data_IF_392666076528
#
_entry.id   IF_392666076528
#
_cell.length_a   1.000
_cell.length_b   1.000
_cell.length_c   1.000
_cell.angle_alpha   90.00
_cell.angle_beta   90.00
_cell.angle_gamma   90.00
#
_symmetry.space_group_name_H-M   'P 1'
#
loop_
_entity.id
_entity.type
_entity.pdbx_description
1 polymer ?
#
# COMPACT_ATOMS: atom_id res chain seq x y z
N UNK A 1 17.76 -7.57 -20.14
CA UNK A 1 17.34 -6.36 -19.85
C UNK A 1 17.83 -5.46 -18.94
N UNK A 2 18.39 -4.80 -18.60
CA UNK A 2 18.81 -4.16 -17.19
C UNK A 2 17.32 -3.05 -17.03
N UNK A 3 16.56 -3.12 -15.54
CA UNK A 3 15.69 -2.65 -15.03
C UNK A 3 15.92 -1.67 -14.42
N UNK A 4 15.62 -0.14 -15.18
CA UNK A 4 15.85 0.91 -14.32
C UNK A 4 15.57 0.97 -13.13
N UNK A 5 16.25 1.06 -11.66
CA UNK A 5 15.45 1.44 -10.97
C UNK A 5 14.58 1.84 -10.64
N UNK A 6 13.25 1.98 -10.02
CA UNK A 6 12.64 2.86 -9.25
C UNK A 6 12.74 3.41 -8.28
N UNK A 7 12.33 4.75 -8.07
CA UNK A 7 12.87 5.29 -6.97
C UNK A 7 11.68 5.32 -5.97
N UNK A 8 11.88 5.14 -4.51
CA UNK A 8 10.58 5.20 -3.33
C UNK A 8 11.36 5.70 -2.77
N UNK A 9 10.35 7.17 -2.17
CA UNK A 9 10.35 7.82 -1.01
C UNK A 9 9.40 7.42 -0.16
N UNK A 10 9.54 7.62 1.42
CA UNK A 10 8.78 7.40 2.40
C UNK A 10 9.07 8.42 3.55
N UNK A 11 8.66 9.38 3.62
CA UNK A 11 8.44 10.29 4.45
C UNK A 11 7.68 9.62 6.04
N UNK A 12 8.15 10.02 7.09
CA UNK A 12 7.09 9.72 7.74
C UNK A 12 7.62 10.87 9.31
N UNK A 13 6.28 11.56 9.20
CA UNK A 13 6.21 12.44 10.69
C UNK A 13 5.80 11.97 11.97
N UNK A 14 6.39 12.55 12.92
CA UNK A 14 6.38 12.56 14.27
C UNK A 14 5.40 12.09 15.39
N UNK A 15 4.31 13.07 14.63
CA UNK A 15 2.76 12.74 15.21
C UNK A 15 2.29 11.63 14.91
N UNK A 16 1.39 11.12 15.97
CA UNK A 16 0.33 10.00 16.13
C UNK A 16 -0.69 10.24 14.94
N UNK A 17 -0.88 9.32 14.34
CA UNK A 17 -2.45 9.90 13.46
C UNK A 17 -2.79 7.97 13.89
N UNK A 18 -4.53 8.28 13.65
CA UNK A 18 -4.65 7.06 13.50
C UNK A 18 -5.26 6.61 11.83
N UNK A 19 -5.75 5.01 11.36
CA UNK A 19 -6.05 5.22 9.94
C UNK A 19 -7.06 5.50 9.46
N UNK A 20 -8.11 6.45 10.39
CA UNK A 20 -8.83 6.92 9.78
C UNK A 20 -8.61 8.66 9.11
N UNK A 21 -7.05 9.04 9.70
CA UNK A 21 -6.70 10.13 9.44
C UNK A 21 -5.62 10.42 8.40
N UNK A 22 -5.47 8.89 7.75
CA UNK A 22 -4.44 9.07 6.72
C UNK A 22 -4.89 9.90 5.80
N UNK A 23 -6.37 9.91 5.19
CA UNK A 23 -7.66 10.20 4.48
C UNK A 23 -7.15 11.95 4.51
N UNK A 24 -7.73 11.92 5.96
CA UNK A 24 -7.31 14.13 6.27
C UNK A 24 -6.10 14.38 5.85
N UNK A 25 -4.65 13.55 6.50
CA UNK A 25 -3.19 13.74 5.98
C UNK A 25 -3.40 14.56 4.43
N UNK A 26 -4.29 12.97 3.48
CA UNK A 26 -4.08 13.26 2.06
C UNK A 26 -4.71 15.18 1.67
N UNK A 27 -6.00 15.19 2.15
CA UNK A 27 -6.70 16.53 2.33
C UNK A 27 -5.85 17.61 2.73
N UNK A 28 -5.12 17.60 4.06
CA UNK A 28 -4.39 18.57 4.26
C UNK A 28 -3.26 18.65 3.08
N UNK A 29 -2.27 17.89 2.77
CA UNK A 29 -0.86 18.10 2.21
C UNK A 29 -1.57 18.57 0.11
N UNK A 30 -2.69 18.22 -0.23
CA UNK A 30 -3.39 18.19 -1.29
C UNK A 30 -3.18 20.13 -0.89
N UNK A 31 -3.79 20.61 0.03
CA UNK A 31 -3.99 21.95 0.39
C UNK A 31 -2.38 22.66 0.54
N UNK A 32 -1.52 22.31 0.85
CA UNK A 32 -0.50 22.86 0.86
C UNK A 32 0.53 22.64 -0.03
N UNK A 33 0.17 22.12 -1.24
CA UNK A 33 0.35 22.06 -2.82
C UNK A 33 -0.04 22.37 -3.33
N UNK A 34 -1.02 23.24 -3.42
CA UNK A 34 -1.87 23.79 -4.09
C UNK A 34 -2.66 22.27 -5.01
N UNK A 35 -3.71 22.91 -5.51
CA UNK A 35 -4.58 21.73 -6.58
C UNK A 35 -3.84 21.40 -8.02
N UNK A 36 -3.57 22.42 -8.51
CA UNK A 36 -2.20 22.21 -9.97
C UNK A 36 -1.23 20.71 -9.65
N UNK A 37 -1.14 20.60 -8.49
CA UNK A 37 -0.09 19.31 -8.44
C UNK A 37 -0.67 17.74 -8.46
N UNK A 38 -1.02 17.39 -10.05
CA UNK A 38 -1.36 16.47 -10.14
C UNK A 38 -1.65 15.03 -9.53
N UNK A 39 -0.36 14.59 -9.50
CA UNK A 39 0.44 13.64 -8.15
C UNK A 39 0.14 13.61 -7.26
N UNK A 40 -0.14 14.78 -6.49
CA UNK A 40 -1.07 14.38 -5.09
C UNK A 40 -2.56 14.49 -4.83
N UNK A 41 -3.45 14.58 -6.10
CA UNK A 41 -4.47 14.39 -6.01
C UNK A 41 -4.87 13.20 -6.94
N UNK A 42 -4.46 12.35 -7.46
CA UNK A 42 -4.78 10.93 -8.30
C UNK A 42 -5.78 11.17 -8.84
N UNK A 43 -6.24 12.55 -9.64
CA UNK A 43 -6.95 12.68 -10.89
C UNK A 43 -6.29 13.61 -11.98
N UNK A 44 -6.32 13.50 -12.90
CA UNK A 44 -5.27 14.03 -14.48
C UNK A 44 -6.33 14.79 -15.12
N UNK A 45 -6.28 15.39 -15.89
CA UNK A 45 -7.24 16.55 -16.76
C UNK A 45 -8.93 15.54 -17.44
N UNK A 46 -8.49 14.31 -17.64
CA UNK A 46 -9.28 13.43 -18.41
C UNK A 46 -9.96 12.77 -17.31
N UNK A 47 -9.66 12.57 -15.66
CA UNK A 47 -10.69 12.39 -14.89
C UNK A 47 -10.05 11.56 -14.07
N UNK A 48 -10.48 10.40 -13.27
CA UNK A 48 -10.00 9.22 -12.50
C UNK A 48 -8.89 8.61 -13.23
N UNK A 49 -8.06 8.48 -13.02
CA UNK A 49 -6.82 7.87 -13.53
C UNK A 49 -6.79 6.37 -12.67
N UNK A 50 -7.44 5.54 -13.62
CA UNK A 50 -7.53 3.67 -12.76
C UNK A 50 -5.65 2.96 -12.80
N UNK A 51 -5.27 3.92 -12.32
CA UNK A 51 -3.67 2.88 -12.11
C UNK A 51 -3.12 2.60 -11.20
N UNK A 52 -2.46 2.34 -10.19
CA UNK A 52 -1.39 2.20 -9.33
C UNK A 52 -1.22 3.16 -8.63
N UNK A 53 -1.53 4.04 -7.51
CA UNK A 53 -1.07 5.09 -7.10
C UNK A 53 0.19 5.48 -7.07
N UNK A 54 0.78 6.55 -7.63
CA UNK A 54 2.17 6.80 -7.07
C UNK A 54 2.21 7.44 -5.51
N UNK A 55 1.38 8.52 -4.94
CA UNK A 55 1.37 8.52 -3.80
C UNK A 55 0.34 8.43 -2.86
N UNK A 56 0.82 7.88 -2.00
CA UNK A 56 -0.38 7.37 -0.70
C UNK A 56 0.24 7.62 0.40
N UNK A 57 -0.98 8.06 1.46
CA UNK A 57 -0.83 8.78 3.05
C UNK A 57 -1.01 7.39 3.97
N UNK A 58 -0.34 7.35 4.56
CA UNK A 58 0.09 5.91 5.19
C UNK A 58 0.20 6.69 7.21
N UNK A 59 -0.59 5.27 7.66
CA UNK A 59 -0.46 5.84 9.19
C UNK A 59 0.58 4.32 9.17
N UNK A 60 1.79 4.33 9.89
CA UNK A 60 3.15 2.98 9.71
C UNK A 60 2.91 3.37 11.24
N UNK A 61 2.94 2.18 12.09
CA UNK A 61 3.75 2.22 13.31
C UNK A 61 2.97 3.45 14.17
N UNK A 62 1.90 3.86 13.84
CA UNK A 62 1.03 5.05 14.48
C UNK A 62 1.47 6.23 14.25
N UNK A 63 2.36 6.27 12.98
CA UNK A 63 2.53 7.55 13.12
C UNK A 63 2.15 7.76 11.52
N UNK A 64 2.06 9.21 11.22
CA UNK A 64 1.69 9.54 9.89
C UNK A 64 2.86 9.41 8.63
N UNK A 65 2.71 9.12 7.57
CA UNK A 65 3.55 8.19 6.63
C UNK A 65 3.13 9.13 5.10
N UNK A 66 3.91 9.61 4.36
CA UNK A 66 3.64 9.14 2.47
C UNK A 66 4.85 8.69 2.41
N UNK A 67 3.93 8.26 1.16
CA UNK A 67 4.87 7.15 -0.07
C UNK A 67 5.20 7.53 -1.06
N UNK A 68 5.90 7.86 -1.99
CA UNK A 68 6.35 8.12 -3.23
C UNK A 68 6.79 7.14 -4.03
N UNK A 69 6.18 6.89 -5.10
CA UNK A 69 6.54 5.81 -5.91
C UNK A 69 7.34 6.42 -7.72
N UNK A 70 8.27 5.94 -7.91
CA UNK A 70 8.75 6.64 -9.08
C UNK A 70 8.66 7.89 -9.39
N UNK A 71 8.32 8.54 -10.36
CA UNK A 71 7.99 9.98 -10.36
C UNK A 71 7.76 11.06 -9.11
N UNK A 72 6.95 10.56 -8.68
CA UNK A 72 6.43 11.22 -7.05
C UNK A 72 7.36 11.00 -5.71
N UNK A 73 8.55 9.99 -6.21
CA UNK A 73 9.31 9.57 -4.60
C UNK A 73 10.32 11.25 -4.97
N UNK A 74 10.55 11.99 -5.94
CA UNK A 74 11.02 12.95 -5.67
C UNK A 74 10.34 14.16 -5.25
N UNK A 75 8.70 14.51 -5.84
CA UNK A 75 7.95 15.09 -5.07
C UNK A 75 7.85 15.01 -3.53
N UNK A 76 7.38 13.72 -3.29
CA UNK A 76 7.52 13.81 -1.98
C UNK A 76 8.18 14.10 -1.30
N UNK A 77 9.74 13.83 -1.52
CA UNK A 77 11.05 14.25 -0.97
C UNK A 77 11.30 15.84 -1.15
N UNK A 78 10.91 16.18 -1.93
CA UNK A 78 10.50 18.06 -2.56
C UNK A 78 9.30 18.81 -1.15
N UNK A 79 8.72 17.68 -0.66
CA UNK A 79 7.69 18.04 0.29
C UNK A 79 8.40 18.43 1.51
N UNK A 80 9.98 18.58 1.86
CA UNK A 80 10.25 18.26 3.45
C UNK A 80 10.61 20.09 3.74
N UNK A 81 10.96 20.15 2.49
CA UNK A 81 11.14 22.03 2.70
C UNK A 81 9.63 23.09 3.51
N UNK A 82 8.44 22.07 3.61
CA UNK A 82 7.32 22.91 3.85
C UNK A 82 6.99 22.41 5.29
N UNK A 83 7.66 21.54 5.51
CA UNK A 83 8.15 21.35 7.44
C UNK A 83 8.55 22.01 8.05
N UNK A 84 8.73 22.06 9.79
CA UNK A 84 7.68 22.36 10.08
C UNK A 84 6.44 22.71 10.14
N UNK A 85 5.17 22.48 9.70
CA UNK A 85 4.47 23.48 9.88
C UNK A 85 3.04 22.82 10.30
N UNK A 86 2.15 23.90 10.18
CA UNK A 86 0.48 23.16 10.87
C UNK A 86 -0.15 23.54 9.90
N UNK A 87 -1.05 22.23 10.35
CA UNK A 87 -2.45 21.21 8.55
C UNK A 87 -3.06 21.16 9.77
N UNK A 88 -4.37 21.39 8.99
CA UNK A 88 -5.69 20.63 8.73
C UNK A 88 -6.28 19.52 8.58
N UNK A 89 -6.32 18.64 9.64
CA UNK A 89 -6.37 17.26 9.31
C UNK A 89 -8.31 17.12 9.93
N UNK A 90 -8.71 17.02 9.04
CA UNK A 90 -10.20 17.35 9.15
C UNK A 90 -10.41 18.60 10.02
N UNK A 91 -10.83 18.58 11.19
CA UNK A 91 -10.95 19.61 12.27
C UNK A 91 -10.59 20.16 13.10
N UNK A 92 -9.15 19.25 13.10
CA UNK A 92 -8.14 19.56 13.73
C UNK A 92 -6.80 20.15 13.08
N UNK A 93 -6.31 21.54 13.96
CA UNK A 93 -4.71 21.85 13.35
C UNK A 93 -4.07 20.84 14.45
N UNK A 94 -3.31 20.52 13.51
CA UNK A 94 -1.82 19.54 14.52
C UNK A 94 -0.73 20.08 13.21
N UNK A 95 0.18 20.51 14.35
CA UNK A 95 1.33 20.50 13.74
C UNK A 95 2.08 19.07 13.43
N UNK A 96 2.36 19.48 11.88
CA UNK A 96 3.41 18.36 11.81
C UNK A 96 4.75 18.71 11.38
N UNK A 97 5.67 17.48 11.91
CA UNK A 97 7.17 17.28 12.20
C UNK A 97 7.69 16.31 11.35
N UNK A 98 8.65 16.50 9.95
CA UNK A 98 9.42 14.69 9.92
C UNK A 98 10.19 14.16 10.94
N UNK A 99 9.96 13.04 11.01
CA UNK A 99 11.25 12.23 11.61
C UNK A 99 12.04 11.52 10.80
N UNK A 100 11.66 11.18 9.86
CA UNK A 100 12.71 10.78 8.58
C UNK A 100 12.01 10.48 7.40
N UNK A 101 13.07 10.67 6.28
CA UNK A 101 12.48 10.83 4.89
C UNK A 101 13.90 9.49 4.18
N UNK A 102 13.38 8.70 4.21
CA UNK A 102 13.72 7.34 2.94
C UNK A 102 13.63 7.54 1.78
N UNK A 103 14.99 7.49 1.25
CA UNK A 103 14.92 7.53 -0.84
C UNK A 103 15.52 6.29 -1.17
N UNK A 104 14.83 5.99 -1.44
CA UNK A 104 15.74 4.32 -1.84
C UNK A 104 15.78 3.69 -3.27
N UNK A 105 16.49 3.45 -4.16
CA UNK A 105 16.16 2.96 -5.54
C UNK A 105 15.50 1.05 -5.16
N UNK A 106 14.43 1.06 -5.90
CA UNK A 106 13.92 -0.47 -5.95
C UNK A 106 13.75 -1.16 -7.54
N UNK A 107 14.16 -1.96 -7.47
CA UNK A 107 14.01 -2.99 -8.48
C UNK A 107 13.54 -4.73 -7.80
N UNK A 108 12.06 -4.90 -8.74
CA UNK A 108 11.84 -6.12 -8.42
C UNK A 108 12.47 -7.31 -8.68
N UNK A 109 12.70 -8.36 -8.19
CA UNK A 109 13.95 -9.10 -7.63
C UNK A 109 13.05 -10.92 -7.51
N UNK A 110 12.87 -11.32 -8.47
CA UNK A 110 12.74 -13.03 -8.02
C UNK A 110 13.70 -13.64 -7.07
N UNK A 111 13.12 -14.56 -6.45
CA UNK A 111 14.26 -15.07 -5.18
C UNK A 111 13.84 -16.86 -5.31
N UNK A 112 14.76 -17.52 -5.17
CA UNK A 112 14.17 -18.86 -4.87
C UNK A 112 14.06 -18.81 -3.31
N UNK A 113 14.81 -18.42 -2.68
CA UNK A 113 14.20 -18.10 -0.96
C UNK A 113 13.22 -17.24 -0.60
N UNK A 114 11.83 -17.36 -0.40
CA UNK A 114 10.43 -16.76 -0.25
C UNK A 114 10.96 -15.65 0.72
N UNK A 115 10.15 -14.45 0.32
CA UNK A 115 9.86 -13.75 1.41
C UNK A 115 9.12 -13.66 2.18
N UNK A 116 8.90 -13.43 3.51
CA UNK A 116 7.66 -12.97 4.78
C UNK A 116 7.51 -11.60 4.31
N UNK A 117 5.91 -11.60 4.38
CA UNK A 117 4.97 -10.38 4.34
C UNK A 117 4.24 -10.18 5.01
N UNK A 118 4.24 -8.99 5.98
CA UNK A 118 2.16 -9.08 6.52
C UNK A 118 1.76 -7.29 5.37
N UNK A 119 0.33 -7.47 5.80
CA UNK A 119 -0.95 -6.84 5.19
C UNK A 119 -1.55 -6.29 6.12
N UNK A 120 -1.22 -5.00 6.82
CA UNK A 120 -2.48 -4.85 7.69
C UNK A 120 -3.63 -3.59 6.90
N UNK A 121 -4.72 -4.14 6.97
CA UNK A 121 -6.22 -3.41 6.88
C UNK A 121 -6.14 -3.38 5.05
N UNK A 122 -5.85 -4.85 4.95
CA UNK A 122 -5.90 -5.09 2.90
C UNK A 122 -7.58 -4.94 2.45
N UNK A 123 -7.76 -4.39 1.86
CA UNK A 123 -9.38 -4.74 0.86
C UNK A 123 -9.17 -5.22 -0.52
N UNK A 124 -9.27 -6.21 -0.50
CA UNK A 124 -8.92 -7.28 -1.64
C UNK A 124 -10.51 -7.21 -2.34
N UNK A 125 -11.71 -7.23 -1.52
CA UNK A 125 -12.77 -7.47 -2.26
C UNK A 125 -13.37 -5.88 -2.82
N UNK A 126 -13.81 -6.18 -4.34
CA UNK A 126 -14.97 -5.54 -4.59
C UNK A 126 -16.65 -5.98 -4.38
N UNK A 127 -17.36 -5.06 -5.01
CA UNK A 127 -19.01 -5.93 -4.71
C UNK A 127 -19.75 -7.05 -4.92
N UNK A 128 -18.37 -7.93 -6.58
CA UNK A 128 -18.66 -8.55 -6.74
C UNK A 128 -17.79 -9.66 -6.03
N UNK A 129 -17.20 -9.56 -5.87
CA UNK A 129 -16.14 -10.72 -5.07
C UNK A 129 -16.21 -10.50 -3.53
N UNK A 130 -16.83 -9.94 -2.86
CA UNK A 130 -17.67 -9.85 -1.52
C UNK A 130 -18.71 -10.72 -1.70
N UNK A 131 -19.33 -11.24 -2.41
CA UNK A 131 -20.67 -11.99 -2.98
C UNK A 131 -19.75 -13.69 -3.14
N UNK A 132 -18.93 -13.58 -4.21
CA UNK A 132 -18.28 -14.63 -3.98
C UNK A 132 -17.42 -15.02 -2.84
N UNK A 133 -17.00 -14.61 -2.25
CA UNK A 133 -16.15 -14.82 -0.96
C UNK A 133 -17.04 -15.45 0.01
N UNK A 134 -18.29 -14.69 0.25
CA UNK A 134 -19.33 -14.94 1.24
C UNK A 134 -20.26 -16.42 0.70
N UNK A 135 -20.27 -17.14 -0.55
CA UNK A 135 -20.37 -18.03 -1.36
C UNK A 135 -20.11 -19.22 -1.08
N UNK A 136 -18.52 -19.40 -0.62
CA UNK A 136 -17.38 -20.33 -0.41
C UNK A 136 -17.50 -20.76 0.86
N UNK A 137 -18.11 -22.40 0.78
CA UNK A 137 -18.53 -23.12 1.99
C UNK A 137 -16.66 -23.07 2.82
N UNK A 138 -15.82 -23.56 1.69
CA UNK A 138 -14.42 -24.28 2.40
C UNK A 138 -13.18 -22.71 2.52
N UNK A 139 -12.78 -23.10 3.73
CA UNK A 139 -11.74 -22.40 3.83
C UNK A 139 -10.34 -22.42 2.62
N UNK A 140 -10.30 -23.36 2.61
CA UNK A 140 -9.19 -23.45 1.50
C UNK A 140 -9.82 -22.49 0.46
N UNK A 141 -11.04 -22.45 -0.39
CA UNK A 141 -11.71 -22.12 -1.27
C UNK A 141 -10.92 -20.60 -1.05
N UNK A 142 -11.58 -19.97 -0.24
CA UNK A 142 -11.34 -18.43 0.26
C UNK A 142 -9.88 -17.93 0.51
N UNK A 143 -8.82 -18.92 0.90
CA UNK A 143 -7.61 -18.65 1.34
C UNK A 143 -6.98 -18.39 -0.29
N UNK A 144 -7.44 -19.57 -1.34
CA UNK A 144 -6.82 -19.16 -2.90
C UNK A 144 -7.19 -18.00 -3.48
N UNK A 145 -9.15 -18.03 -3.43
CA UNK A 145 -9.69 -16.83 -3.92
C UNK A 145 -8.61 -15.55 -3.50
N UNK A 146 -8.37 -15.21 -1.91
CA UNK A 146 -7.55 -14.14 -1.11
C UNK A 146 -6.13 -13.99 -2.32
N UNK A 147 -5.95 -15.41 -2.74
CA UNK A 147 -3.84 -15.42 -3.17
C UNK A 147 -3.95 -15.08 -4.55
N UNK A 148 -5.05 -15.28 -4.95
CA UNK A 148 -4.88 -14.60 -6.55
C UNK A 148 -5.93 -13.49 -6.50
N UNK A 149 -6.53 -12.44 -5.85
CA UNK A 149 -6.51 -11.12 -5.52
C UNK A 149 -5.31 -10.54 -5.50
N UNK A 150 -4.85 -11.12 -4.23
CA UNK A 150 -3.13 -10.68 -3.94
C UNK A 150 -2.30 -10.27 -5.29
N UNK A 151 -2.05 -11.60 -5.53
CA UNK A 151 -1.25 -11.91 -6.60
C UNK A 151 -1.38 -11.03 -7.79
N UNK A 152 -2.96 -10.77 -8.41
CA UNK A 152 -3.35 -9.88 -9.04
C UNK A 152 -3.11 -8.30 -8.50
N UNK A 153 -3.01 -8.16 -7.30
CA UNK A 153 -2.68 -6.59 -6.93
C UNK A 153 -1.02 -6.01 -7.25
N UNK A 154 -0.69 -7.36 -6.64
CA UNK A 154 0.83 -7.49 -6.82
C UNK A 154 1.21 -7.25 -8.53
N UNK A 155 0.77 -7.63 -8.80
CA UNK A 155 0.73 -7.62 -11.00
C UNK A 155 0.73 -5.51 -11.16
N UNK A 156 -0.58 -5.28 -10.73
CA UNK A 156 -1.10 -3.92 -10.70
C UNK A 156 0.05 -3.04 -10.11
N UNK A 157 0.35 -3.34 -8.87
CA UNK A 157 1.67 -2.46 -8.29
C UNK A 157 3.07 -2.66 -9.40
N UNK A 158 3.64 -3.33 -10.22
CA UNK A 158 4.22 -3.81 -10.51
C UNK A 158 3.85 -3.28 -12.30
N UNK A 159 2.80 -2.74 -12.99
CA UNK A 159 2.28 -2.56 -13.65
C UNK A 159 2.36 -0.34 -13.61
N UNK A 160 2.12 -0.38 -12.28
CA UNK A 160 2.11 0.77 -11.98
C UNK A 160 3.46 1.27 -12.17
N UNK A 161 4.53 0.55 -12.05
CA UNK A 161 5.85 1.19 -11.84
C UNK A 161 6.64 0.62 -13.27
N UNK A 162 5.88 0.27 -14.18
CA UNK A 162 6.10 0.26 -15.58
C UNK A 162 7.11 -1.17 -15.53
N UNK A 163 6.78 -2.01 -14.48
CA UNK A 163 7.91 -3.15 -14.63
C UNK A 163 6.59 -4.82 -15.17
N UNK A 164 7.57 -5.56 -15.72
CA UNK A 164 6.61 -6.67 -16.54
C UNK A 164 7.14 -8.03 -15.81
N UNK A 165 6.63 -9.22 -14.91
CA UNK A 165 7.41 -10.08 -14.48
C UNK A 165 7.42 -10.88 -15.37
N UNK A 166 8.72 -11.87 -15.71
CA UNK A 166 8.92 -12.38 -16.76
C UNK A 166 9.25 -13.81 -15.98
N UNK A 167 8.70 -14.06 -14.40
CA UNK A 167 8.71 -14.82 -13.96
C UNK A 167 7.07 -15.44 -13.51
N UNK A 168 6.78 -16.23 -12.81
CA UNK A 168 5.27 -16.56 -12.30
C UNK A 168 5.71 -15.92 -10.80
N UNK A 169 4.37 -15.48 -10.28
CA UNK A 169 4.74 -15.02 -8.65
C UNK A 169 3.87 -16.07 -8.19
N UNK A 170 4.99 -17.09 -7.49
CA UNK A 170 4.68 -17.90 -6.22
C UNK A 170 4.16 -17.02 -4.61
N UNK A 171 3.02 -17.45 -4.43
CA UNK A 171 2.48 -16.60 -3.42
C UNK A 171 1.61 -17.83 -1.63
N UNK A 172 1.77 -17.68 -1.07
CA UNK A 172 0.66 -18.39 -0.41
C UNK A 172 0.77 -18.03 0.83
N UNK A 173 -0.79 -17.70 1.37
CA UNK A 173 -1.14 -17.30 2.31
C UNK A 173 -0.33 -18.09 4.30
N UNK A 174 -0.02 -17.21 4.98
CA UNK A 174 0.79 -17.66 6.18
C UNK A 174 0.12 -17.74 7.24
N UNK A 175 -0.80 -16.93 7.16
CA UNK A 175 -1.78 -16.35 8.22
C UNK A 175 -2.61 -15.80 7.91
N UNK A 176 -4.20 -15.49 8.21
CA UNK A 176 -5.22 -14.60 8.13
C UNK A 176 -5.66 -14.62 8.88
N UNK A 177 -6.05 -13.58 9.55
CA UNK A 177 -7.14 -12.96 10.76
C UNK A 177 -8.40 -13.39 10.53
N UNK A 178 -9.08 -13.02 11.27
CA UNK A 178 -10.94 -13.13 11.12
C UNK A 178 -11.21 -11.70 10.48
N UNK A 179 -11.71 -11.52 9.17
CA UNK A 179 -11.85 -10.47 8.45
C UNK A 179 -13.01 -9.15 8.79
N UNK A 180 -12.32 -8.05 9.21
CA UNK A 180 -13.16 -7.34 9.83
C UNK A 180 -14.29 -5.89 8.95
N UNK A 181 -15.62 -5.70 9.29
CA UNK A 181 -16.11 -5.02 8.67
C UNK A 181 -15.51 -3.63 9.13
N UNK A 182 -15.58 -2.90 7.93
CA UNK A 182 -15.29 -1.49 7.90
C UNK A 182 -16.18 -0.47 7.45
N UNK A 183 -16.94 0.15 7.82
CA UNK A 183 -17.71 1.74 7.22
C UNK A 183 -17.14 2.76 7.09
N UNK A 184 -17.08 2.69 5.31
CA UNK A 184 -15.90 3.98 4.91
C UNK A 184 -17.02 4.72 3.93
N UNK A 185 -17.41 5.67 4.00
CA UNK A 185 -18.26 7.10 3.16
C UNK A 185 -19.81 6.04 2.88
N UNK A 186 -20.55 5.60 4.08
CA UNK A 186 -21.53 4.60 3.62
C UNK A 186 -21.49 3.69 2.93
N UNK A 187 -20.29 2.95 2.43
CA UNK A 187 -20.34 1.88 2.11
C UNK A 187 -19.50 0.71 2.79
N UNK A 188 -19.99 -0.64 2.89
CA UNK A 188 -19.25 -1.62 3.43
C UNK A 188 -18.26 -1.86 3.39
N UNK A 189 -17.26 -2.10 3.67
CA UNK A 189 -15.68 -2.51 3.27
C UNK A 189 -15.13 -4.19 4.38
N UNK A 190 -14.96 -5.00 3.67
CA UNK A 190 -13.79 -6.27 4.98
C UNK A 190 -12.44 -6.16 4.53
N UNK A 191 -11.99 -5.97 5.77
CA UNK A 191 -10.28 -5.84 5.51
C UNK A 191 -9.87 -6.65 6.21
N UNK A 192 -8.71 -7.37 6.02
CA UNK A 192 -7.95 -8.08 6.50
C UNK A 192 -6.64 -7.76 6.72
N UNK A 193 -6.19 -8.58 7.92
CA UNK A 193 -4.75 -8.98 8.46
C UNK A 193 -4.53 -9.77 8.19
N UNK A 194 -3.39 -9.83 7.17
CA UNK A 194 -2.79 -10.92 6.69
C UNK A 194 -1.02 -11.34 6.41
N UNK A 195 -0.57 -12.23 6.61
CA UNK A 195 0.49 -12.44 6.54
C UNK A 195 1.08 -14.03 4.78
N UNK A 196 1.83 -13.45 4.14
CA UNK A 196 2.07 -14.61 3.26
C UNK A 196 3.86 -14.39 2.79
N UNK A 197 3.71 -15.32 1.80
CA UNK A 197 5.23 -15.50 1.50
C UNK A 197 5.26 -15.27 -0.17
N UNK A 198 6.25 -15.17 -0.69
CA UNK A 198 6.22 -14.87 -1.62
C UNK A 198 7.82 -15.04 -2.47
N UNK A 199 7.68 -15.46 -3.76
CA UNK A 199 9.26 -15.49 -4.39
C UNK A 199 9.56 -14.22 -5.11
N UNK A 200 9.49 -13.04 -4.48
CA UNK A 200 9.74 -11.73 -4.79
C UNK A 200 9.65 -10.91 -3.94
N UNK A 201 10.54 -9.76 -4.33
CA UNK A 201 11.01 -8.76 -3.14
C UNK A 201 10.46 -7.46 -3.75
N UNK A 202 9.44 -7.14 -2.52
CA UNK A 202 8.49 -6.37 -2.63
C UNK A 202 8.62 -5.13 -1.86
N UNK A 203 8.72 -4.13 -1.67
CA UNK A 203 9.21 -2.96 -1.05
C UNK A 203 8.35 -2.69 0.29
N UNK A 204 9.18 -1.90 1.13
CA UNK A 204 7.99 -1.41 2.29
C UNK A 204 7.33 -0.73 2.11
N UNK A 205 5.83 -0.45 2.92
CA UNK A 205 5.30 0.73 2.98
C UNK A 205 4.41 1.09 1.71
N UNK A 206 4.22 0.39 0.84
CA UNK A 206 3.24 0.59 -0.64
C UNK A 206 2.15 -0.10 -0.13
N UNK A 207 1.30 -0.01 -0.69
CA UNK A 207 -0.60 -0.29 -0.86
C UNK A 207 -0.48 -1.34 -1.48
N UNK A 208 -1.70 -2.60 -1.06
CA UNK A 208 -1.87 -3.19 -2.31
C UNK A 208 -3.65 -3.19 -2.08
N UNK A 209 -4.18 -3.42 -2.91
CA UNK A 209 -4.95 -3.56 -3.54
C UNK A 209 -6.39 -2.02 -3.14
N UNK A 210 -7.56 -2.23 -2.87
CA UNK A 210 -8.58 -1.19 -2.85
C UNK A 210 -7.99 0.06 -2.01
N UNK A 211 -8.24 1.34 -2.16
CA UNK A 211 -8.03 2.48 -1.24
C UNK A 211 -6.47 2.57 -0.61
N UNK A 212 -5.43 1.93 -1.23
CA UNK A 212 -4.33 1.92 -1.06
C UNK A 212 -3.54 3.32 -0.67
N UNK A 213 -3.81 3.86 -1.49
CA UNK A 213 -3.55 5.63 -1.56
C UNK A 213 -3.54 6.33 -0.17
N UNK A 214 -4.63 6.02 0.63
CA UNK A 214 -5.48 6.39 1.88
C UNK A 214 -4.82 5.54 2.84
N UNK A 215 -3.98 4.95 3.20
CA UNK A 215 -3.84 4.28 4.49
C UNK A 215 -4.05 2.47 3.86
N UNK A 216 -4.97 1.94 3.53
CA UNK A 216 -5.59 0.53 3.14
C UNK A 216 -4.02 -0.26 2.46
N UNK A 217 -4.10 -1.29 3.43
CA UNK A 217 -2.97 -2.64 2.20
C UNK A 217 -1.81 -2.45 2.54
N UNK A 218 -1.07 -1.77 3.87
CA UNK A 218 -0.07 -1.20 3.78
C UNK A 218 0.78 -2.55 4.16
N UNK A 219 1.66 -2.56 3.42
CA UNK A 219 2.71 -3.64 2.94
C UNK A 219 3.88 -3.56 4.33
N UNK A 220 4.27 -4.77 5.26
CA UNK A 220 5.77 -4.78 5.45
C UNK A 220 6.23 -6.31 5.27
N UNK A 221 7.75 -5.78 5.29
CA UNK A 221 8.59 -7.10 5.29
C UNK A 221 9.05 -7.74 6.51
N UNK A 222 8.85 -9.20 7.02
CA UNK A 222 9.31 -9.16 7.98
C UNK A 222 10.10 -10.38 8.11
N UNK A 223 11.27 -11.05 8.93
CA UNK A 223 12.02 -11.64 9.02
C UNK A 223 11.40 -12.98 9.04
N UNK A 224 11.84 -13.72 8.22
CA UNK A 224 11.21 -15.09 7.77
C UNK A 224 12.41 -16.30 9.21
N UNK A 225 11.26 -16.84 9.41
CA UNK A 225 11.92 -18.04 10.35
C UNK A 225 12.57 -19.25 9.73
N UNK A 226 13.54 -19.67 10.50
CA UNK A 226 14.80 -20.39 10.20
C UNK A 226 15.15 -21.12 9.55
N UNK A 227 13.93 -21.83 9.60
CA UNK A 227 13.11 -23.07 8.91
C UNK A 227 12.29 -23.16 8.59
N UNK A 228 11.47 -21.91 8.18
CA UNK A 228 10.36 -22.29 6.46
C UNK A 228 10.64 -22.54 5.78
N UNK A 229 9.80 -23.57 5.31
CA UNK A 229 9.38 -24.37 3.70
C UNK A 229 8.48 -23.48 3.64
N UNK A 230 8.61 -23.08 2.08
CA UNK A 230 7.48 -23.02 1.33
C UNK A 230 6.49 -24.36 1.17
N UNK A 231 4.91 -23.93 1.25
CA UNK A 231 4.23 -24.96 1.33
C UNK A 231 4.14 -25.33 -0.21
N UNK A 232 4.32 -26.86 -0.46
CA UNK A 232 4.31 -27.15 -2.10
C UNK A 232 2.80 -26.17 -2.91
N UNK A 233 3.45 -25.99 -3.90
CA UNK A 233 2.57 -25.92 -4.78
C UNK A 233 1.24 -26.66 -5.30
#
# INVERSE_FOLDING_TARGET
MDINPVNICTMHFREYLSLSQARCLRGAIVSLVGRDHQLFHNHGESGLHYGYPQVQYKVIDGHGAIVGIGDAAAQVMGLASHFPCELMLGERHVALSIDNCQFVPYSPAFDIQPKLYSLTSYLPLNEENIKKYHAMLALTDKISFIEDILTANILAFFKGINYHAQEQIALALTSMQEPRELNYKRVRFVAFDLQFVANIDLPDNIGLGKSSSIGFGTLKRLPLPRHFKMPNP
#
